data_IF_666058424745
#
_entry.id   IF_666058424745
#
_cell.length_a   1.000
_cell.length_b   1.000
_cell.length_c   1.000
_cell.angle_alpha   90.00
_cell.angle_beta   90.00
_cell.angle_gamma   90.00
#
_symmetry.space_group_name_H-M   'P 1'
#
loop_
_entity.id
_entity.type
_entity.pdbx_description
1 polymer ?
#
# COMPACT_ATOMS: atom_id res chain seq x y z
N UNK A 1 -19.67 6.93 -7.74
CA UNK A 1 -19.41 7.90 -7.18
C UNK A 1 -20.13 9.19 -6.73
N UNK A 2 -20.60 9.31 -5.67
CA UNK A 2 -21.49 10.35 -5.24
C UNK A 2 -21.13 11.24 -4.33
N UNK A 3 -21.90 12.70 -4.26
CA UNK A 3 -21.58 13.66 -3.29
C UNK A 3 -22.53 12.72 -2.01
N UNK A 4 -22.12 13.79 -0.92
CA UNK A 4 -22.72 13.87 0.35
C UNK A 4 -24.01 13.65 0.29
N UNK A 5 -25.06 13.48 0.09
CA UNK A 5 -26.10 12.96 -0.38
C UNK A 5 -26.64 11.81 -1.25
N UNK A 6 -25.72 11.19 -1.76
CA UNK A 6 -25.81 10.04 -1.95
C UNK A 6 -26.27 9.92 -4.10
N UNK A 7 -26.06 11.21 -4.59
CA UNK A 7 -26.27 11.47 -5.61
C UNK A 7 -25.54 11.35 -6.78
N UNK A 8 -25.04 10.77 -7.66
CA UNK A 8 -24.30 10.51 -8.72
C UNK A 8 -23.75 11.82 -9.02
N UNK A 9 -22.39 12.43 -9.14
CA UNK A 9 -21.90 13.32 -9.91
C UNK A 9 -21.84 13.19 -11.53
N UNK A 10 -22.36 13.70 -11.86
CA UNK A 10 -23.23 13.16 -13.61
C UNK A 10 -21.71 13.94 -14.42
N UNK A 11 -21.66 13.66 -15.69
CA UNK A 11 -20.46 13.79 -16.57
C UNK A 11 -19.47 12.49 -16.79
N UNK A 12 -19.40 11.50 -15.94
CA UNK A 12 -18.57 10.51 -15.76
C UNK A 12 -17.71 10.20 -14.20
N UNK A 13 -17.01 8.72 -14.08
CA UNK A 13 -16.61 8.64 -13.17
C UNK A 13 -15.09 8.79 -13.25
N UNK A 14 -14.22 8.82 -12.28
CA UNK A 14 -14.48 9.39 -10.47
C UNK A 14 -14.94 10.60 -10.53
N UNK A 15 -15.71 11.55 -11.20
CA UNK A 15 -16.42 12.62 -11.16
C UNK A 15 -15.26 13.95 -10.97
N UNK A 16 -15.48 14.71 -9.64
CA UNK A 16 -14.94 15.98 -9.53
C UNK A 16 -13.44 15.55 -9.43
N UNK A 17 -13.00 13.86 -9.07
CA UNK A 17 -11.48 13.64 -9.23
C UNK A 17 -10.54 13.23 -10.63
N UNK A 18 -11.82 13.05 -11.91
CA UNK A 18 -11.77 12.58 -12.84
C UNK A 18 -10.02 13.70 -13.30
N UNK A 19 -10.31 14.94 -12.85
CA UNK A 19 -8.64 15.60 -13.58
C UNK A 19 -7.70 15.28 -13.03
N UNK A 20 -7.79 15.20 -11.47
CA UNK A 20 -6.91 14.88 -10.52
C UNK A 20 -5.85 13.27 -11.21
N UNK A 21 -7.12 12.69 -11.17
CA UNK A 21 -6.50 11.50 -12.04
C UNK A 21 -5.95 10.86 -13.22
N UNK A 22 -6.48 12.12 -14.08
CA UNK A 22 -6.43 12.07 -15.56
C UNK A 22 -6.80 10.82 -15.81
N UNK A 23 -7.89 10.40 -16.32
CA UNK A 23 -8.71 9.67 -16.70
C UNK A 23 -10.62 9.67 -15.97
N UNK A 24 -11.23 8.51 -16.89
CA UNK A 24 -12.46 8.48 -16.83
C UNK A 24 -12.92 6.88 -16.66
N UNK A 25 -14.02 6.60 -16.01
CA UNK A 25 -14.12 5.03 -15.50
C UNK A 25 -15.32 4.88 -16.33
N UNK A 26 -15.66 4.05 -17.89
CA UNK A 26 -16.30 4.28 -18.56
C UNK A 26 -17.72 3.14 -17.55
N UNK A 27 -17.03 1.89 -17.68
CA UNK A 27 -18.11 1.21 -16.76
C UNK A 27 -17.24 0.54 -15.60
N UNK A 28 -17.92 -0.09 -14.55
CA UNK A 28 -17.80 -0.97 -13.42
C UNK A 28 -18.34 -2.77 -14.14
N UNK A 29 -17.23 -3.42 -14.18
CA UNK A 29 -17.66 -5.20 -14.08
C UNK A 29 -17.77 -5.31 -12.62
N UNK A 30 -19.02 -6.41 -12.69
CA UNK A 30 -18.84 -7.21 -11.01
C UNK A 30 -18.24 -8.29 -11.25
N UNK A 31 -17.20 -8.67 -10.54
CA UNK A 31 -16.26 -9.82 -10.98
C UNK A 31 -17.11 -11.01 -9.62
N UNK A 32 -17.72 -12.35 -10.53
CA UNK A 32 -18.46 -13.27 -9.64
C UNK A 32 -17.60 -13.67 -8.30
N UNK A 33 -18.36 -14.08 -7.14
CA UNK A 33 -17.12 -14.45 -6.34
C UNK A 33 -16.64 -15.97 -6.36
N UNK A 34 -15.57 -16.27 -6.29
CA UNK A 34 -14.60 -17.21 -6.75
C UNK A 34 -14.08 -17.10 -8.35
N UNK A 35 -13.97 -15.46 -8.78
CA UNK A 35 -13.32 -15.68 -10.36
C UNK A 35 -12.49 -14.10 -9.65
N UNK A 36 -11.23 -14.59 -10.78
CA UNK A 36 -10.04 -13.69 -10.68
C UNK A 36 -10.21 -13.38 -11.72
N UNK A 37 -10.13 -11.69 -12.10
CA UNK A 37 -9.14 -10.93 -13.11
C UNK A 37 -7.48 -11.05 -13.39
N UNK A 38 -7.05 -10.95 -14.28
CA UNK A 38 -5.52 -11.57 -14.26
C UNK A 38 -5.65 -9.66 -14.78
N UNK A 39 -3.97 -9.17 -14.07
CA UNK A 39 -3.65 -8.02 -14.98
C UNK A 39 -2.27 -8.31 -15.03
N UNK A 40 -1.30 -7.53 -15.98
CA UNK A 40 -0.27 -7.31 -16.09
C UNK A 40 0.76 -5.87 -15.79
N UNK A 41 1.89 -6.10 -14.47
CA UNK A 41 2.21 -4.20 -14.95
C UNK A 41 3.71 -3.99 -16.51
N UNK A 42 3.60 -3.04 -16.55
CA UNK A 42 4.59 -2.63 -17.52
C UNK A 42 5.91 -3.17 -17.28
N UNK A 43 6.04 -3.59 -16.22
CA UNK A 43 7.30 -3.83 -15.69
C UNK A 43 7.59 -5.74 -15.55
N UNK A 44 6.48 -6.37 -16.66
CA UNK A 44 5.95 -7.67 -16.42
C UNK A 44 5.70 -7.91 -15.29
N UNK A 45 5.50 -7.88 -14.35
CA UNK A 45 4.62 -8.60 -13.15
C UNK A 45 3.01 -8.84 -13.29
N UNK A 46 3.20 -10.04 -13.16
CA UNK A 46 1.13 -10.64 -13.04
C UNK A 46 0.97 -9.55 -11.93
N UNK A 47 -0.40 -9.79 -11.66
CA UNK A 47 -1.58 -9.40 -10.36
C UNK A 47 -2.43 -10.08 -10.43
N UNK A 48 -3.30 -10.02 -9.40
CA UNK A 48 -4.90 -10.58 -9.46
C UNK A 48 -5.98 -9.41 -9.03
N UNK A 49 -7.05 -9.25 -9.59
CA UNK A 49 -7.68 -8.20 -9.33
C UNK A 49 -8.88 -9.55 -9.21
N UNK A 50 -10.03 -9.00 -7.98
CA UNK A 50 -11.43 -9.28 -8.08
C UNK A 50 -12.34 -8.43 -7.60
N UNK A 51 -13.84 -8.84 -7.38
CA UNK A 51 -14.65 -8.23 -6.86
C UNK A 51 -14.99 -7.53 -7.92
N UNK A 52 -14.32 -6.39 -8.42
CA UNK A 52 -15.00 -5.54 -9.29
C UNK A 52 -13.66 -5.25 -10.74
N UNK A 53 -14.05 -4.61 -11.86
CA UNK A 53 -12.94 -4.28 -12.98
C UNK A 53 -12.93 -2.61 -13.41
N UNK A 54 -12.77 -1.94 -12.85
CA UNK A 54 -13.13 -0.67 -14.02
C UNK A 54 -12.93 -0.58 -15.51
N UNK A 55 -13.53 -0.33 -15.97
CA UNK A 55 -13.13 -0.33 -17.20
C UNK A 55 -12.48 0.95 -17.58
N UNK A 56 -11.08 1.89 -17.67
CA UNK A 56 -10.71 3.07 -17.91
C UNK A 56 -10.69 3.46 -19.13
N UNK A 57 -10.73 4.80 -19.27
CA UNK A 57 -9.80 5.49 -20.25
C UNK A 57 -8.74 6.57 -19.83
N UNK A 58 -7.96 6.87 -20.61
CA UNK A 58 -7.23 7.97 -20.11
C UNK A 58 -7.57 9.35 -20.33
N UNK A 59 -6.82 9.97 -19.88
CA UNK A 59 -6.91 11.25 -20.04
C UNK A 59 -5.48 12.05 -19.66
N UNK A 60 -4.68 11.63 -19.55
CA UNK A 60 -3.13 12.65 -19.35
C UNK A 60 -2.41 11.41 -18.62
N UNK A 61 -2.97 10.38 -17.50
CA UNK A 61 -2.28 9.62 -16.87
C UNK A 61 -2.02 8.38 -17.92
N UNK A 62 -1.00 7.95 -17.01
CA UNK A 62 -0.11 6.78 -17.52
C UNK A 62 -0.65 5.52 -17.36
N UNK A 63 -0.13 4.37 -18.01
CA UNK A 63 -0.67 2.94 -17.44
C UNK A 63 0.51 2.10 -16.79
N UNK A 64 0.19 1.95 -15.72
CA UNK A 64 0.90 0.72 -14.65
C UNK A 64 0.35 -0.48 -14.88
N UNK A 65 -0.25 -0.73 -15.48
CA UNK A 65 -0.93 -1.90 -15.58
C UNK A 65 -2.17 -1.96 -16.37
N UNK A 66 -2.27 -3.02 -17.16
CA UNK A 66 -3.21 -3.76 -17.95
C UNK A 66 -4.49 -5.01 -17.69
N UNK A 67 -5.31 -4.89 -17.21
CA UNK A 67 -6.04 -6.42 -17.92
C UNK A 67 -5.75 -7.30 -18.95
N UNK A 68 -5.97 -8.44 -18.42
CA UNK A 68 -5.13 -9.34 -19.49
C UNK A 68 -6.07 -10.63 -19.38
N UNK A 69 -7.10 -10.50 -18.77
CA UNK A 69 -8.64 -11.52 -19.18
C UNK A 69 -9.20 -10.86 -19.31
N UNK A 70 -10.91 -11.59 -19.53
CA UNK A 70 -12.08 -11.29 -19.94
C UNK A 70 -12.51 -10.04 -21.06
N UNK A 71 -13.42 -9.51 -21.69
CA UNK A 71 -13.64 -9.27 -22.84
C UNK A 71 -13.18 -7.30 -22.36
N UNK A 72 -12.36 -6.87 -21.85
CA UNK A 72 -11.78 -5.78 -21.37
C UNK A 72 -9.92 -6.07 -21.29
N UNK A 73 -9.33 -7.46 -21.57
CA UNK A 73 -8.23 -7.64 -21.96
C UNK A 73 -7.86 -6.51 -22.82
N UNK A 74 -6.38 -5.62 -22.45
CA UNK A 74 -5.66 -4.99 -22.97
C UNK A 74 -5.90 -3.15 -22.47
N UNK A 75 -7.27 -3.33 -21.53
CA UNK A 75 -7.70 -1.56 -21.05
C UNK A 75 -6.72 -1.97 -20.28
N UNK A 76 -6.71 -0.29 -19.71
CA UNK A 76 -5.70 0.22 -18.76
C UNK A 76 -6.62 -0.42 -16.98
N UNK A 77 -5.87 -1.19 -16.23
CA UNK A 77 -6.57 -1.27 -14.90
C UNK A 77 -5.92 -0.86 -14.17
N UNK A 78 -4.26 -0.29 -13.81
CA UNK A 78 -3.69 0.67 -13.24
C UNK A 78 -2.81 1.75 -13.92
N UNK A 79 -3.42 2.91 -13.17
CA UNK A 79 -2.68 4.39 -13.73
C UNK A 79 -2.40 5.15 -13.07
N UNK A 80 -1.14 6.35 -13.24
CA UNK A 80 -0.74 6.85 -12.61
C UNK A 80 -0.59 7.95 -13.54
N UNK A 81 -0.99 9.31 -13.14
CA UNK A 81 -1.42 10.52 -13.19
C UNK A 81 0.59 11.79 -12.29
N UNK A 82 0.55 12.43 -13.37
CA UNK A 82 1.43 13.91 -12.29
C UNK A 82 -0.20 15.00 -12.47
N UNK A 83 0.09 15.45 -11.34
CA UNK A 83 -0.73 16.76 -11.68
C UNK A 83 0.06 17.41 -10.13
N UNK A 84 0.38 18.90 -10.96
CA UNK A 84 0.68 19.95 -10.29
C UNK A 84 1.91 19.59 -9.39
N UNK A 85 2.54 19.35 -8.48
CA UNK A 85 3.67 19.02 -8.03
C UNK A 85 3.44 17.67 -7.58
N UNK A 86 2.66 16.88 -7.29
CA UNK A 86 2.37 15.24 -7.31
C UNK A 86 2.06 14.54 -8.07
N UNK A 87 1.51 13.77 -7.11
CA UNK A 87 0.73 12.17 -8.69
C UNK A 87 -0.69 11.74 -8.00
N UNK A 88 -0.87 10.97 -8.68
CA UNK A 88 -2.48 10.32 -8.18
C UNK A 88 -2.20 9.15 -8.81
N UNK A 89 -2.30 8.23 -8.30
CA UNK A 89 -2.63 6.58 -8.48
C UNK A 89 -4.03 6.05 -8.41
N UNK A 90 -4.39 5.27 -9.47
CA UNK A 90 -6.03 4.52 -9.66
C UNK A 90 -5.49 3.28 -9.71
N UNK A 91 -6.60 2.87 -9.20
CA UNK A 91 -6.56 0.88 -9.01
C UNK A 91 -7.98 0.53 -9.36
N UNK A 92 -8.32 -0.08 -10.54
CA UNK A 92 -9.82 -0.02 -10.85
C UNK A 92 -9.84 -1.39 -10.76
N UNK A 93 -9.02 -2.62 -9.70
CA UNK A 93 -9.82 -3.33 -9.27
C UNK A 93 -9.46 -3.86 -8.06
N UNK A 94 -10.07 -4.32 -7.27
CA UNK A 94 -9.89 -4.90 -5.63
C UNK A 94 -8.65 -5.97 -6.18
N UNK A 95 -7.11 -5.69 -5.26
CA UNK A 95 -6.15 -6.82 -5.48
C UNK A 95 -5.95 -7.77 -4.18
N UNK A 96 -5.64 -8.80 -4.45
CA UNK A 96 -4.96 -9.81 -3.42
C UNK A 96 -4.13 -8.89 -3.12
N UNK A 97 -3.72 -9.92 -1.57
CA UNK A 97 -2.50 -9.20 -0.90
C UNK A 97 -1.05 -9.03 -1.46
N UNK A 98 -0.65 -9.68 -2.17
CA UNK A 98 0.93 -9.99 -2.65
C UNK A 98 0.81 -8.64 -4.03
N UNK A 99 -0.23 -8.85 -4.86
CA UNK A 99 -0.39 -7.90 -5.75
C UNK A 99 -0.36 -6.40 -5.19
N UNK A 100 -1.25 -5.82 -4.53
CA UNK A 100 -1.57 -4.62 -3.85
C UNK A 100 -0.30 -4.63 -3.16
N UNK A 101 0.56 -5.67 -2.50
CA UNK A 101 1.88 -5.15 -1.94
C UNK A 101 2.75 -4.49 -3.30
N UNK A 102 3.03 -5.00 -4.65
CA UNK A 102 3.76 -4.87 -5.57
C UNK A 102 3.36 -3.19 -5.79
N UNK A 103 2.02 -2.78 -6.19
CA UNK A 103 1.98 -1.57 -6.16
C UNK A 103 2.09 -0.47 -5.29
N UNK A 104 2.14 -0.98 -3.79
CA UNK A 104 2.12 -0.04 -2.56
C UNK A 104 3.69 0.50 -2.71
N UNK A 105 4.40 -0.87 -2.88
CA UNK A 105 6.07 -0.70 -3.22
C UNK A 105 6.43 0.33 -3.97
N UNK A 106 5.64 0.17 -5.52
CA UNK A 106 6.33 1.05 -6.27
C UNK A 106 5.78 2.37 -5.85
N UNK A 107 4.56 2.74 -5.35
CA UNK A 107 4.23 4.12 -4.71
C UNK A 107 5.59 4.47 -3.81
N UNK A 108 5.85 3.75 -2.72
CA UNK A 108 6.64 3.95 -1.90
C UNK A 108 8.41 4.03 -2.48
N UNK A 109 8.64 3.20 -3.21
CA UNK A 109 9.83 3.95 -3.94
C UNK A 109 9.89 5.34 -4.97
N UNK A 110 8.55 5.56 -5.74
CA UNK A 110 8.64 6.32 -6.45
C UNK A 110 8.18 7.66 -5.60
N UNK A 111 8.04 7.40 -4.44
CA UNK A 111 7.93 8.99 -3.32
C UNK A 111 9.38 8.62 -2.09
N UNK A 112 9.92 8.12 -2.76
CA UNK A 112 11.11 7.62 -1.65
C UNK A 112 10.97 7.33 -0.02
N UNK A 113 10.05 7.03 -0.15
CA UNK A 113 9.79 6.45 1.70
C UNK A 113 11.02 5.53 1.85
N UNK A 114 11.64 5.98 3.12
CA UNK A 114 12.64 4.87 3.74
C UNK A 114 11.80 3.81 4.94
N UNK A 115 12.04 2.88 5.02
CA UNK A 115 11.39 2.22 6.34
C UNK A 115 11.96 2.24 7.69
N UNK A 116 11.30 2.58 8.62
CA UNK A 116 11.66 2.24 9.93
C UNK A 116 13.10 1.25 10.51
N UNK A 117 13.38 0.49 9.72
CA UNK A 117 14.26 -0.73 9.41
C UNK A 117 14.63 -0.91 8.25
N UNK A 118 16.13 -1.20 7.83
CA UNK A 118 16.21 -1.75 6.64
C UNK A 118 15.88 -3.22 6.36
N UNK A 119 16.47 -4.18 7.31
CA UNK A 119 16.15 -5.22 7.18
C UNK A 119 14.79 -5.65 7.16
N UNK A 120 14.03 -6.69 6.32
CA UNK A 120 12.81 -7.16 6.15
C UNK A 120 12.62 -7.83 7.77
N UNK A 121 11.70 -7.95 7.96
CA UNK A 121 11.21 -8.27 9.33
C UNK A 121 9.84 -8.39 9.43
N UNK A 122 9.32 -9.48 10.13
CA UNK A 122 8.09 -9.93 10.57
C UNK A 122 7.47 -9.06 11.63
N UNK A 123 7.85 -8.32 12.51
CA UNK A 123 8.12 -7.25 13.48
C UNK A 123 7.10 -6.70 13.07
N UNK A 124 6.16 -6.06 13.78
CA UNK A 124 5.42 -4.64 13.19
C UNK A 124 6.09 -3.64 14.42
N UNK A 125 6.30 -2.66 13.60
CA UNK A 125 7.49 -1.61 14.00
C UNK A 125 6.82 -0.35 13.66
N UNK A 126 6.43 0.41 15.12
CA UNK A 126 5.89 1.44 14.37
C UNK A 126 6.46 2.83 15.43
N UNK A 127 6.89 4.14 15.00
CA UNK A 127 6.97 4.95 15.97
C UNK A 127 6.41 6.42 16.31
N UNK A 128 6.34 6.72 17.33
CA UNK A 128 5.73 7.74 17.56
C UNK A 128 7.04 8.79 18.34
N UNK A 129 6.69 9.96 18.42
CA UNK A 129 7.61 10.60 19.19
C UNK A 129 6.62 11.84 20.17
N UNK A 130 7.60 11.79 21.08
CA UNK A 130 7.21 12.96 22.65
C UNK A 130 7.21 14.35 22.68
N UNK A 131 6.73 14.93 23.36
CA UNK A 131 6.60 16.71 23.18
C UNK A 131 8.41 16.69 23.36
N UNK A 132 9.23 16.02 24.05
CA UNK A 132 10.59 16.68 23.76
C UNK A 132 11.61 16.40 22.73
N UNK A 133 10.46 15.67 21.36
CA UNK A 133 11.20 15.15 19.99
C UNK A 133 12.05 14.06 19.90
N UNK A 134 11.86 13.16 21.27
CA UNK A 134 12.42 12.10 21.28
C UNK A 134 11.58 10.54 20.79
N UNK A 135 12.10 9.81 19.72
CA UNK A 135 11.92 9.17 19.02
C UNK A 135 11.48 7.56 20.12
N UNK A 136 10.28 7.18 19.97
CA UNK A 136 10.10 6.00 20.41
C UNK A 136 9.45 4.83 19.93
N UNK A 137 9.82 3.98 19.48
CA UNK A 137 9.94 2.66 18.75
C UNK A 137 9.03 1.37 19.56
N UNK A 138 7.58 1.14 18.75
CA UNK A 138 6.93 -0.26 19.82
C UNK A 138 7.51 -1.33 18.58
N UNK A 139 8.19 -1.85 18.55
CA UNK A 139 8.63 -3.20 18.20
C UNK A 139 7.61 -4.57 18.91
N UNK A 140 6.91 -5.31 17.75
CA UNK A 140 5.83 -6.13 18.36
C UNK A 140 5.61 -7.41 17.93
N UNK A 141 5.84 -8.59 18.23
CA UNK A 141 5.90 -10.25 17.54
C UNK A 141 4.69 -10.52 17.51
N UNK A 142 3.49 -10.06 16.48
CA UNK A 142 2.43 -10.64 16.49
C UNK A 142 2.09 -12.24 15.52
N UNK A 143 3.45 -12.87 15.37
CA UNK A 143 3.50 -13.50 14.79
C UNK A 143 3.45 -15.24 16.09
N UNK A 144 3.33 -16.10 15.27
CA UNK A 144 3.69 -17.68 16.19
C UNK A 144 5.18 -18.39 17.00
N UNK A 145 6.04 -17.41 16.08
CA UNK A 145 7.31 -17.63 15.83
C UNK A 145 8.52 -16.58 16.87
N UNK A 146 9.92 -17.08 16.96
CA UNK A 146 10.31 -16.20 17.77
C UNK A 146 11.56 -15.56 16.48
N UNK A 147 11.29 -14.52 17.09
CA UNK A 147 11.89 -13.32 15.43
C UNK A 147 13.11 -12.58 15.88
N UNK A 148 14.12 -11.94 15.21
CA UNK A 148 15.08 -11.43 15.44
C UNK A 148 14.72 -10.24 15.59
N UNK A 149 15.32 -9.49 16.86
CA UNK A 149 15.31 -7.90 16.61
C UNK A 149 16.10 -7.11 15.82
N UNK A 150 15.81 -6.24 14.96
CA UNK A 150 16.87 -5.49 13.88
C UNK A 150 17.71 -5.28 14.46
N UNK A 151 18.97 -4.63 13.89
CA UNK A 151 20.05 -4.69 14.13
C UNK A 151 20.86 -3.19 14.06
N UNK A 152 19.35 -2.39 13.92
CA UNK A 152 19.22 -0.86 14.38
C UNK A 152 18.96 -0.78 15.92
N UNK A 153 17.98 -1.70 16.26
CA UNK A 153 17.83 -1.82 17.59
C UNK A 153 18.30 -2.33 18.89
N UNK A 154 19.76 -3.64 18.25
CA UNK A 154 20.32 -4.44 19.16
C UNK A 154 21.42 -3.74 19.91
N UNK A 155 21.40 -2.02 19.76
CA UNK A 155 22.49 -1.09 20.27
C UNK A 155 21.98 0.37 20.70
N UNK A 156 22.52 0.80 21.44
CA UNK A 156 22.23 2.47 21.99
C UNK A 156 20.41 2.44 22.39
N UNK A 157 20.27 1.46 22.51
CA UNK A 157 18.81 1.57 22.68
C UNK A 157 18.19 1.23 24.37
N UNK A 158 17.27 1.39 25.20
CA UNK A 158 16.88 1.10 26.41
C UNK A 158 15.16 0.63 25.67
N UNK A 159 14.82 -0.72 26.49
CA UNK A 159 13.62 -1.04 26.46
C UNK A 159 12.80 -0.39 27.71
N UNK A 160 11.81 0.54 27.61
CA UNK A 160 10.76 1.57 28.57
C UNK A 160 10.14 0.71 29.76
N UNK A 161 9.89 -0.81 29.12
CA UNK A 161 8.97 -1.68 29.64
C UNK A 161 9.95 -2.67 30.94
N UNK A 162 11.23 -3.44 30.68
CA UNK A 162 11.99 -3.52 31.64
C UNK A 162 12.90 -2.83 32.49
N UNK A 163 13.78 -1.34 30.98
CA UNK A 163 14.40 -0.77 31.82
C UNK A 163 15.60 -1.48 31.33
N UNK A 164 15.75 -2.40 30.93
CA UNK A 164 17.10 -2.86 30.48
C UNK A 164 17.60 -2.50 28.95
N UNK A 165 18.83 -3.02 28.16
CA UNK A 165 18.81 -3.17 27.18
C UNK A 165 18.09 -3.98 26.48
N UNK A 166 17.78 -4.15 24.93
CA UNK A 166 16.22 -5.16 24.35
C UNK A 166 16.94 -6.25 24.32
N UNK A 167 16.38 -6.96 24.22
CA UNK A 167 16.11 -8.37 24.10
C UNK A 167 16.78 -8.47 22.30
N UNK A 168 17.81 -9.73 21.86
CA UNK A 168 18.34 -9.98 20.77
C UNK A 168 17.12 -11.02 20.10
N UNK A 169 16.28 -11.50 20.84
CA UNK A 169 15.40 -12.13 19.99
C UNK A 169 13.94 -12.12 20.83
N UNK A 170 12.65 -11.54 19.95
CA UNK A 170 11.11 -12.15 20.81
C UNK A 170 11.19 -12.71 20.15
N UNK A 171 10.07 -13.40 21.63
CA UNK A 171 9.41 -14.85 21.46
C UNK A 171 7.74 -14.22 20.99
N UNK A 172 6.97 -15.30 20.73
CA UNK A 172 5.66 -14.69 20.08
C UNK A 172 5.10 -13.80 21.32
N UNK A 173 4.41 -13.04 20.67
CA UNK A 173 3.53 -12.06 21.62
C UNK A 173 4.18 -11.29 22.26
N UNK A 174 5.48 -10.84 22.21
CA UNK A 174 6.51 -10.19 22.61
C UNK A 174 6.35 -8.83 22.54
N UNK A 175 6.67 -7.93 23.19
CA UNK A 175 6.77 -6.27 23.18
C UNK A 175 7.85 -5.72 23.46
N UNK A 176 8.32 -4.85 22.72
CA UNK A 176 9.54 -4.30 23.24
C UNK A 176 9.15 -2.53 23.16
N UNK A 177 9.34 -1.76 23.95
CA UNK A 177 9.21 -0.09 23.59
C UNK A 177 10.85 0.26 24.11
N UNK A 178 11.40 0.62 22.73
CA UNK A 178 12.60 1.08 22.58
C UNK A 178 12.95 2.55 22.41
N UNK A 179 13.82 3.32 23.35
CA UNK A 179 14.20 4.58 23.12
C UNK A 179 15.90 4.59 22.85
N UNK A 180 16.06 5.53 22.35
CA UNK A 180 17.68 5.43 22.14
C UNK A 180 18.19 6.26 23.13
N UNK A 181 19.33 5.64 23.81
CA UNK A 181 20.14 6.41 24.98
C UNK A 181 21.09 7.81 24.21
#
# INVERSE_FOLDING_TARGET
MVNESDNVYPGGYPGPLKDVMGLWVEESDAILPNKDVKLAMTTGDELMGHLIADLIRLNGAHILAKYTSEFYAGTPAITENTYSRGKAWYVGSRLDHASLRKIIMHVVDDVHLSALVKEQTELEITKRQNSAGQDIYFVLNMGKGKQPLPVEFQKGYRDLLTGDSPETMLDSWDVEILVQE
#
